data_IF_720160847469
#
_entry.id   IF_720160847469
#
_cell.length_a   1.000
_cell.length_b   1.000
_cell.length_c   1.000
_cell.angle_alpha   90.00
_cell.angle_beta   90.00
_cell.angle_gamma   90.00
#
_symmetry.space_group_name_H-M   'P 1'
#
loop_
_entity.id
_entity.type
_entity.pdbx_description
1 polymer ?
#
# COMPACT_ATOMS: atom_id res chain seq x y z
N UNK A 1 11.23 -23.54 2.07
CA UNK A 1 10.16 -22.38 1.68
C UNK A 1 10.64 -21.81 0.74
N UNK A 2 11.88 -20.97 0.16
CA UNK A 2 11.71 -20.10 -0.83
C UNK A 2 11.88 -21.02 -2.33
N UNK A 3 12.24 -22.20 -2.59
CA UNK A 3 12.19 -23.24 -3.69
C UNK A 3 10.44 -23.45 -4.15
N UNK A 4 10.30 -23.88 -2.79
CA UNK A 4 8.28 -24.02 -2.90
C UNK A 4 7.71 -22.35 -3.14
N UNK A 5 8.21 -21.66 -3.32
CA UNK A 5 7.71 -20.50 -3.24
C UNK A 5 7.42 -20.21 -5.01
N UNK A 6 9.06 -20.13 -5.12
CA UNK A 6 9.05 -19.89 -6.33
C UNK A 6 8.24 -21.11 -7.66
N UNK A 7 8.08 -22.14 -7.16
CA UNK A 7 7.22 -23.47 -8.24
C UNK A 7 5.84 -22.57 -8.59
N UNK A 8 5.08 -22.41 -7.06
CA UNK A 8 4.16 -21.95 -7.11
C UNK A 8 3.87 -20.55 -7.75
N UNK A 9 4.60 -19.93 -7.64
CA UNK A 9 4.90 -18.38 -8.65
C UNK A 9 5.06 -18.84 -10.01
N UNK A 10 5.62 -19.80 -10.49
CA UNK A 10 5.89 -20.42 -11.85
C UNK A 10 4.57 -21.32 -12.11
N UNK A 11 3.76 -21.72 -11.35
CA UNK A 11 2.55 -22.10 -11.86
C UNK A 11 1.64 -21.43 -12.36
N UNK A 12 1.18 -20.52 -11.62
CA UNK A 12 0.68 -19.10 -11.53
C UNK A 12 1.35 -18.33 -12.39
N UNK A 13 2.58 -18.43 -13.26
CA UNK A 13 3.35 -17.83 -14.53
C UNK A 13 2.36 -18.37 -15.48
N UNK A 14 3.01 -20.11 -15.76
CA UNK A 14 2.51 -20.97 -16.73
C UNK A 14 0.61 -20.52 -16.73
N UNK A 15 0.01 -20.45 -16.13
CA UNK A 15 -1.31 -20.30 -15.99
C UNK A 15 -1.81 -19.17 -16.79
N UNK A 16 -0.89 -17.83 -16.71
CA UNK A 16 -1.11 -16.48 -16.85
C UNK A 16 -0.68 -16.39 -18.08
N UNK A 17 0.30 -16.88 -18.61
CA UNK A 17 0.47 -17.47 -20.20
C UNK A 17 -0.48 -18.09 -20.92
N UNK A 18 -0.92 -19.41 -20.33
CA UNK A 18 -1.64 -20.30 -21.00
C UNK A 18 -3.08 -19.04 -21.27
N UNK A 19 -3.76 -18.10 -20.24
CA UNK A 19 -4.83 -17.20 -20.39
C UNK A 19 -4.69 -16.48 -21.43
N UNK A 20 -3.27 -15.40 -21.38
CA UNK A 20 -2.72 -14.15 -22.32
C UNK A 20 -3.10 -14.82 -24.13
N UNK A 21 -2.52 -16.29 -24.22
CA UNK A 21 -2.78 -16.81 -25.26
C UNK A 21 -4.58 -17.45 -25.84
N UNK A 22 -5.18 -17.71 -24.79
CA UNK A 22 -6.61 -17.98 -25.19
C UNK A 22 -7.74 -16.88 -25.20
N UNK A 23 -7.13 -15.60 -24.24
CA UNK A 23 -9.06 -14.60 -24.16
C UNK A 23 -7.70 -13.54 -24.52
N UNK A 24 -8.76 -12.80 -25.33
CA UNK A 24 -8.10 -11.30 -26.02
C UNK A 24 -7.97 -10.23 -24.77
N UNK A 25 -7.35 -9.20 -24.88
CA UNK A 25 -8.04 -8.29 -23.97
C UNK A 25 -7.72 -8.32 -22.14
N UNK A 26 -6.60 -9.14 -22.07
CA UNK A 26 -6.24 -9.04 -20.58
C UNK A 26 -5.58 -7.89 -20.38
N UNK A 27 -5.72 -7.19 -19.08
CA UNK A 27 -5.01 -5.94 -19.05
C UNK A 27 -3.78 -6.31 -18.22
N UNK A 28 -4.10 -7.11 -17.23
CA UNK A 28 -3.25 -7.49 -16.06
C UNK A 28 -3.42 -8.95 -15.57
N UNK A 29 -2.45 -9.77 -15.56
CA UNK A 29 -2.88 -10.70 -14.03
C UNK A 29 -2.18 -10.48 -12.84
N UNK A 30 -2.49 -10.60 -12.07
CA UNK A 30 -1.74 -9.98 -10.30
C UNK A 30 -1.55 -11.46 -9.99
N UNK A 31 -0.71 -12.13 -9.51
CA UNK A 31 -0.63 -12.99 -8.02
C UNK A 31 -0.91 -12.08 -6.96
N UNK A 32 -1.33 -12.32 -5.85
CA UNK A 32 -1.54 -12.17 -4.56
C UNK A 32 -1.99 -12.52 -3.39
N UNK A 33 -2.43 -12.48 -2.56
CA UNK A 33 -2.55 -13.44 -0.79
C UNK A 33 -1.11 -14.16 -0.46
N UNK A 34 -1.81 -14.93 0.05
CA UNK A 34 -0.22 -15.81 1.26
C UNK A 34 0.97 -16.43 0.38
N UNK A 35 1.20 -16.68 -0.90
CA UNK A 35 2.00 -16.89 -1.99
C UNK A 35 2.77 -15.97 -1.62
N UNK A 36 2.22 -14.39 -1.89
CA UNK A 36 3.16 -13.90 -2.04
C UNK A 36 3.77 -12.73 -0.57
N UNK A 37 3.01 -12.90 0.31
CA UNK A 37 3.32 -12.54 2.14
C UNK A 37 4.12 -13.49 2.41
N UNK A 38 4.30 -14.68 1.72
CA UNK A 38 4.93 -15.66 2.52
C UNK A 38 4.71 -16.60 3.67
N UNK A 39 3.23 -16.71 3.19
CA UNK A 39 2.06 -17.37 4.78
C UNK A 39 1.53 -18.40 4.13
N UNK A 40 1.90 -18.77 3.21
CA UNK A 40 1.22 -20.37 2.68
C UNK A 40 1.62 -21.47 3.43
N UNK A 41 0.86 -22.43 2.97
CA UNK A 41 0.76 -23.91 3.38
C UNK A 41 0.74 -24.78 2.46
N UNK A 42 0.56 -25.96 2.57
CA UNK A 42 0.60 -27.11 1.84
C UNK A 42 -0.82 -27.25 0.77
N UNK A 43 -1.86 -26.82 1.89
CA UNK A 43 -3.05 -26.60 1.03
C UNK A 43 -4.08 -24.88 0.53
N UNK A 44 -2.51 -24.01 1.18
CA UNK A 44 -3.42 -22.61 0.32
C UNK A 44 -3.35 -22.67 -1.05
N UNK A 45 -4.43 -22.20 -1.45
CA UNK A 45 -4.50 -21.56 -2.77
C UNK A 45 -4.15 -20.59 -3.10
N UNK A 46 -3.60 -20.63 -4.82
CA UNK A 46 -3.09 -19.60 -5.02
C UNK A 46 -3.85 -18.35 -6.21
N UNK A 47 -4.20 -16.94 -4.98
CA UNK A 47 -4.75 -16.36 -5.42
C UNK A 47 -4.19 -15.46 -6.59
N UNK A 48 -5.09 -15.06 -7.86
CA UNK A 48 -4.83 -14.63 -8.91
C UNK A 48 -5.85 -13.67 -9.29
N UNK A 49 -5.52 -12.24 -9.41
CA UNK A 49 -6.36 -11.25 -9.78
C UNK A 49 -6.30 -11.11 -11.25
N UNK A 50 -7.28 -11.46 -12.45
CA UNK A 50 -7.52 -10.77 -13.63
C UNK A 50 -8.13 -10.10 -14.07
N UNK A 51 -7.53 -8.46 -13.83
CA UNK A 51 -8.04 -7.28 -14.54
C UNK A 51 -8.44 -7.22 -16.14
N UNK A 52 -9.61 -7.41 -16.21
CA UNK A 52 -10.10 -7.28 -17.65
C UNK A 52 -11.73 -7.02 -17.27
N UNK A 53 -12.42 -6.48 -18.87
CA UNK A 53 -13.38 -6.52 -19.33
C UNK A 53 -14.33 -7.61 -19.91
N UNK A 54 -13.33 -9.11 -19.92
CA UNK A 54 -13.88 -9.78 -20.60
C UNK A 54 -14.97 -10.77 -19.41
N UNK A 55 -15.69 -11.70 -20.32
CA UNK A 55 -16.74 -12.35 -19.20
C UNK A 55 -16.10 -12.98 -18.24
N UNK A 56 -16.44 -13.11 -16.54
CA UNK A 56 -15.90 -14.46 -15.72
C UNK A 56 -16.26 -15.36 -16.28
N UNK A 57 -17.20 -16.14 -16.81
CA UNK A 57 -17.44 -17.43 -17.27
C UNK A 57 -16.63 -17.55 -18.16
N UNK A 58 -15.58 -16.83 -19.06
CA UNK A 58 -15.41 -17.52 -20.39
C UNK A 58 -13.54 -17.84 -19.54
N UNK A 59 -13.28 -16.73 -18.47
CA UNK A 59 -11.88 -16.48 -17.90
C UNK A 59 -12.16 -18.32 -17.09
N UNK A 60 -13.17 -18.27 -16.28
CA UNK A 60 -12.82 -19.53 -15.98
C UNK A 60 -12.83 -21.45 -16.42
N UNK A 61 -13.58 -20.61 -17.79
CA UNK A 61 -13.57 -22.33 -18.78
C UNK A 61 -11.92 -22.57 -19.15
N UNK A 62 -11.28 -21.21 -19.29
CA UNK A 62 -9.92 -21.54 -19.60
C UNK A 62 -8.93 -22.15 -18.83
N UNK A 63 -9.68 -21.83 -17.61
CA UNK A 63 -9.03 -22.02 -16.29
C UNK A 63 -9.48 -23.51 -16.44
N UNK A 64 -10.31 -24.12 -16.30
CA UNK A 64 -10.78 -25.58 -16.66
C UNK A 64 -9.95 -26.09 -17.16
N UNK A 65 -9.88 -25.48 -18.96
CA UNK A 65 -9.15 -26.38 -19.56
C UNK A 65 -7.78 -26.27 -19.60
N UNK A 66 -6.96 -25.51 -18.72
CA UNK A 66 -5.87 -25.50 -18.43
C UNK A 66 -5.73 -26.28 -17.37
N UNK A 67 -6.33 -26.64 -16.32
CA UNK A 67 -5.76 -27.41 -15.32
C UNK A 67 -5.94 -29.11 -15.79
N UNK A 68 -6.58 -29.28 -16.54
CA UNK A 68 -6.82 -30.35 -17.60
C UNK A 68 -6.40 -30.96 -18.19
N UNK A 69 -5.48 -29.85 -18.52
CA UNK A 69 -4.54 -29.73 -19.47
C UNK A 69 -3.03 -29.89 -19.17
N UNK A 70 -2.42 -28.49 -19.28
CA UNK A 70 -0.93 -27.83 -18.44
C UNK A 70 -0.57 -28.49 -17.13
N UNK A 71 -2.00 -27.92 -16.63
CA UNK A 71 -2.07 -27.83 -15.19
C UNK A 71 -1.67 -28.94 -14.44
N UNK A 72 -2.12 -30.44 -14.84
CA UNK A 72 -1.84 -32.01 -14.79
C UNK A 72 -0.49 -31.94 -14.59
N UNK A 73 0.46 -31.12 -15.19
CA UNK A 73 1.98 -31.71 -15.13
C UNK A 73 2.52 -30.90 -14.01
N UNK A 74 2.10 -29.71 -13.08
CA UNK A 74 2.26 -29.24 -12.18
C UNK A 74 2.08 -29.86 -10.97
N UNK A 75 0.82 -31.18 -10.66
CA UNK A 75 0.96 -32.34 -9.89
C UNK A 75 2.01 -33.43 -9.97
N UNK A 76 2.29 -33.74 -11.46
CA UNK A 76 3.59 -34.19 -11.05
C UNK A 76 4.67 -34.00 -10.23
N UNK A 77 4.93 -32.42 -10.53
CA UNK A 77 5.91 -31.98 -10.08
C UNK A 77 5.45 -31.15 -8.66
N UNK A 78 4.74 -31.95 -7.60
CA UNK A 78 4.16 -31.87 -6.52
C UNK A 78 3.42 -30.93 -6.17
N UNK A 79 3.18 -30.26 -6.86
CA UNK A 79 2.12 -28.72 -6.72
C UNK A 79 0.24 -29.55 -6.98
N UNK A 80 -0.04 -29.85 -6.17
CA UNK A 80 -1.36 -29.70 -5.94
C UNK A 80 -2.15 -28.66 -5.27
N UNK A 81 -1.84 -26.88 -5.21
CA UNK A 81 -2.69 -26.56 -4.65
C UNK A 81 -3.67 -25.73 -6.17
N UNK A 82 -4.69 -25.37 -5.63
CA UNK A 82 -5.69 -24.85 -6.77
C UNK A 82 -5.64 -23.14 -6.93
N UNK A 83 -5.82 -22.71 -7.84
CA UNK A 83 -6.06 -21.61 -8.50
C UNK A 83 -7.32 -20.84 -8.25
N UNK A 84 -7.03 -20.07 -7.44
CA UNK A 84 -8.15 -19.25 -7.08
C UNK A 84 -8.10 -17.94 -7.84
N UNK A 85 -9.50 -17.18 -8.78
CA UNK A 85 -9.38 -16.33 -9.35
C UNK A 85 -10.26 -15.25 -9.10
N UNK A 86 -10.25 -14.16 -9.20
CA UNK A 86 -10.93 -12.93 -8.89
C UNK A 86 -10.80 -12.04 -10.22
N UNK A 87 -12.17 -11.94 -10.66
CA UNK A 87 -12.36 -11.51 -12.46
C UNK A 87 -12.90 -10.15 -12.48
N UNK A 88 -12.28 -8.94 -12.89
CA UNK A 88 -12.80 -8.22 -13.57
C UNK A 88 -12.02 -6.94 -13.38
N UNK A 89 -12.77 -5.62 -13.55
CA UNK A 89 -11.91 -4.29 -13.19
C UNK A 89 -11.50 -4.31 -11.81
N UNK A 90 -10.28 -3.95 -11.52
CA UNK A 90 -9.85 -3.95 -10.22
C UNK A 90 -10.13 -2.52 -9.52
N UNK A 91 -10.38 -1.92 -9.90
CA UNK A 91 -11.07 -0.76 -9.64
C UNK A 91 -12.67 -0.56 -8.69
N UNK A 92 -13.08 -0.97 -9.06
CA UNK A 92 -14.42 -1.74 -8.34
C UNK A 92 -14.07 -2.79 -6.84
N UNK A 93 -12.64 -2.72 -7.01
CA UNK A 93 -12.23 -3.48 -5.15
C UNK A 93 -11.23 -2.88 -4.32
N UNK A 94 -11.99 -1.77 -4.28
CA UNK A 94 -11.01 -1.02 -3.30
C UNK A 94 -9.74 -1.11 -2.37
N UNK A 95 -10.65 -2.35 -1.63
CA UNK A 95 -10.11 -3.09 -0.62
C UNK A 95 -8.65 -4.68 -0.95
N UNK A 96 -9.19 -4.90 -2.44
CA UNK A 96 -8.39 -5.67 -3.00
C UNK A 96 -7.08 -4.69 -3.70
N UNK A 97 -7.69 -4.16 -4.29
CA UNK A 97 -6.58 -2.89 -4.59
C UNK A 97 -5.92 -2.44 -4.00
N UNK A 98 -5.82 -2.05 -2.46
CA UNK A 98 -4.74 -1.31 -1.45
C UNK A 98 -3.66 -2.90 -1.45
N UNK A 99 -4.31 -3.97 -1.15
CA UNK A 99 -3.48 -5.34 -1.01
C UNK A 99 -2.36 -5.84 -2.14
N UNK A 100 -3.26 -5.55 -3.40
CA UNK A 100 -2.85 -5.67 -4.30
C UNK A 100 -1.17 -4.86 -4.70
N UNK A 101 -2.06 -3.31 -4.34
CA UNK A 101 -0.67 -2.35 -4.46
C UNK A 101 0.24 -2.29 -3.78
N UNK A 102 0.38 -2.76 -2.35
CA UNK A 102 1.46 -3.43 -1.52
C UNK A 102 1.99 -4.02 -1.52
N UNK A 103 1.62 -5.58 -1.97
CA UNK A 103 2.46 -6.48 -2.14
C UNK A 103 2.24 -7.60 -3.14
N UNK A 104 1.14 -6.79 -4.00
CA UNK A 104 1.05 -7.47 -5.61
C UNK A 104 2.23 -8.46 -6.15
N UNK A 105 2.28 -9.07 -6.86
CA UNK A 105 3.40 -9.65 -8.07
C UNK A 105 2.58 -9.48 -9.10
N UNK A 106 3.00 -8.56 -10.19
CA UNK A 106 2.40 -8.52 -11.71
C UNK A 106 3.05 -10.12 -12.46
N UNK A 107 1.81 -10.83 -12.65
CA UNK A 107 2.37 -11.88 -13.72
C UNK A 107 2.62 -10.95 -14.93
N UNK A 108 1.42 -10.94 -15.63
CA UNK A 108 1.24 -10.11 -16.98
C UNK A 108 0.99 -8.79 -16.80
N UNK A 109 1.18 -7.86 -17.66
CA UNK A 109 0.44 -6.70 -17.75
C UNK A 109 1.64 -5.49 -18.60
N UNK A 110 1.10 -4.32 -18.99
CA UNK A 110 2.13 -3.13 -18.95
C UNK A 110 2.98 -2.75 -18.47
N UNK A 111 3.80 -2.91 -17.71
CA UNK A 111 4.44 -2.26 -16.87
C UNK A 111 4.49 -0.90 -16.47
N UNK A 112 3.85 -0.50 -15.50
CA UNK A 112 3.26 0.70 -15.16
C UNK A 112 4.42 0.85 -14.20
N UNK A 113 5.45 1.92 -13.95
CA UNK A 113 6.48 2.14 -12.72
C UNK A 113 6.02 2.60 -11.30
N UNK A 114 5.69 1.85 -10.78
CA UNK A 114 5.41 1.71 -8.99
C UNK A 114 6.06 2.32 -8.12
N UNK A 115 6.59 3.46 -7.80
CA UNK A 115 7.51 3.51 -7.20
C UNK A 115 8.00 3.03 -6.10
N UNK A 116 9.17 2.12 -5.98
CA UNK A 116 9.61 1.28 -5.23
C UNK A 116 9.49 1.48 -3.18
N UNK A 117 9.47 3.03 -3.02
CA UNK A 117 9.00 3.43 -2.14
C UNK A 117 7.51 4.36 -2.22
N UNK A 118 6.36 4.23 -1.68
CA UNK A 118 5.09 4.92 -1.58
C UNK A 118 5.83 5.49 0.17
N UNK A 119 5.84 6.69 0.22
CA UNK A 119 5.92 7.33 1.96
C UNK A 119 4.44 7.44 2.57
N UNK A 120 4.06 7.15 3.07
CA UNK A 120 2.14 7.69 3.63
C UNK A 120 2.23 8.55 4.48
N UNK A 121 1.88 9.83 3.89
CA UNK A 121 2.00 11.05 4.96
C UNK A 121 0.49 11.46 5.57
N UNK A 122 0.31 12.01 6.55
CA UNK A 122 -1.03 12.53 6.89
C UNK A 122 -0.78 13.71 7.10
N UNK A 123 -1.72 14.60 5.85
CA UNK A 123 -1.96 15.77 6.09
C UNK A 123 -2.84 16.24 7.11
N UNK A 124 -2.16 16.89 8.23
CA UNK A 124 -2.79 17.80 9.70
C UNK A 124 -3.38 18.63 9.04
N UNK A 125 -4.33 19.44 9.15
CA UNK A 125 -4.95 21.19 8.97
C UNK A 125 -5.90 21.17 10.33
N UNK A 126 -4.46 21.85 11.15
CA UNK A 126 -5.02 22.04 12.57
C UNK A 126 -5.76 23.29 12.89
N UNK A 127 -6.25 23.46 12.99
CA UNK A 127 -7.32 24.93 14.05
C UNK A 127 -7.18 24.66 15.16
N UNK A 128 -6.42 26.22 15.92
CA UNK A 128 -6.72 26.29 17.00
C UNK A 128 -7.85 27.63 17.35
N UNK A 129 -9.13 27.66 17.14
CA UNK A 129 -9.79 28.88 17.32
C UNK A 129 -9.98 28.83 18.56
N UNK A 130 -10.29 28.16 19.24
CA UNK A 130 -10.57 27.48 20.62
C UNK A 130 -9.21 27.38 21.88
N UNK A 131 -8.26 28.62 21.26
CA UNK A 131 -7.07 28.42 21.76
C UNK A 131 -7.08 29.99 22.04
N UNK A 132 -6.06 30.16 23.57
CA UNK A 132 -6.30 31.51 23.88
C UNK A 132 -4.90 32.04 22.74
N UNK A 133 -4.84 33.53 23.06
CA UNK A 133 -3.55 33.69 22.01
C UNK A 133 -2.04 33.48 22.30
N UNK A 134 -1.90 33.50 24.42
CA UNK A 134 -0.48 33.51 25.01
C UNK A 134 -0.69 31.87 25.02
N UNK A 135 -1.43 31.10 24.69
CA UNK A 135 -1.56 29.12 24.69
C UNK A 135 -0.96 29.20 23.23
N UNK A 136 -1.06 29.99 21.76
CA UNK A 136 -1.33 30.05 20.22
C UNK A 136 0.23 29.73 20.38
N UNK A 137 0.80 31.24 21.06
CA UNK A 137 2.28 31.23 20.93
C UNK A 137 3.23 29.87 21.03
N UNK A 138 2.95 29.12 22.53
CA UNK A 138 3.19 28.33 23.53
C UNK A 138 3.35 26.87 22.20
N UNK A 139 2.58 26.80 22.02
CA UNK A 139 1.74 25.53 20.95
C UNK A 139 2.71 26.03 19.69
N UNK A 140 3.04 27.12 19.25
CA UNK A 140 3.55 26.83 18.07
C UNK A 140 5.19 26.75 17.55
N UNK A 141 5.90 27.33 18.91
CA UNK A 141 7.09 26.96 19.52
C UNK A 141 7.37 25.75 19.96
N UNK A 142 6.51 24.87 20.62
CA UNK A 142 6.50 23.48 20.59
C UNK A 142 6.18 22.77 19.06
N UNK A 143 5.37 23.22 18.59
CA UNK A 143 4.97 22.30 17.47
C UNK A 143 6.37 22.69 15.93
N UNK A 144 7.09 23.88 15.95
CA UNK A 144 7.57 24.29 15.04
C UNK A 144 9.56 24.45 15.22
N UNK A 145 9.24 24.50 16.70
CA UNK A 145 10.52 24.97 17.49
C UNK A 145 10.71 26.51 17.12
N UNK A 146 12.02 26.92 17.83
CA UNK A 146 12.42 28.38 17.54
C UNK A 146 14.06 28.66 18.09
N UNK A 147 14.04 29.98 17.14
CA UNK A 147 15.63 30.42 17.77
C UNK A 147 15.33 31.63 18.40
N UNK A 148 15.57 31.94 19.17
CA UNK A 148 16.02 33.16 20.01
C UNK A 148 17.92 33.52 20.54
N UNK A 149 17.48 34.76 20.02
CA UNK A 149 19.43 35.77 20.88
C UNK A 149 18.33 36.31 21.94
N UNK A 150 19.63 35.70 23.57
CA UNK A 150 19.48 36.52 24.54
C UNK A 150 20.56 37.15 24.86
N UNK A 151 21.05 38.12 24.92
CA UNK A 151 22.12 39.05 24.86
C UNK A 151 23.21 38.43 23.58
N UNK A 152 24.26 37.79 24.07
CA UNK A 152 25.59 37.31 23.44
C UNK A 152 24.89 35.82 22.80
N UNK A 153 24.03 35.36 23.73
CA UNK A 153 23.79 33.44 23.49
C UNK A 153 22.53 33.25 22.70
N UNK A 154 22.85 32.44 21.37
CA UNK A 154 21.70 31.73 21.31
C UNK A 154 21.26 30.75 21.59
N UNK A 155 19.82 30.35 21.34
CA UNK A 155 18.68 29.78 22.01
C UNK A 155 18.59 29.18 21.04
N UNK A 156 18.43 27.85 20.49
CA UNK A 156 17.68 27.20 19.91
C UNK A 156 16.83 25.99 20.45
N UNK A 157 15.81 25.73 20.15
CA UNK A 157 15.06 24.44 19.58
C UNK A 157 14.68 24.12 19.09
N UNK A 158 14.93 22.45 18.75
CA UNK A 158 13.97 21.69 17.60
C UNK A 158 12.08 21.82 17.84
N UNK A 159 11.50 21.60 16.89
CA UNK A 159 10.07 21.15 17.19
C UNK A 159 9.50 20.06 16.75
N UNK A 160 8.25 19.56 17.46
CA UNK A 160 8.03 18.37 17.32
C UNK A 160 7.72 17.52 16.11
N UNK A 161 7.74 18.44 15.19
CA UNK A 161 7.15 18.39 13.56
C UNK A 161 8.27 17.79 13.14
N UNK A 162 9.90 18.56 13.53
CA UNK A 162 11.15 17.72 13.03
C UNK A 162 11.19 16.76 13.74
N UNK A 163 11.07 16.59 15.19
CA UNK A 163 11.72 15.71 15.76
C UNK A 163 10.56 13.95 14.93
N UNK A 164 9.25 14.39 14.50
CA UNK A 164 8.59 13.21 13.86
C UNK A 164 8.95 12.89 12.48
N UNK A 165 10.26 13.89 12.09
CA UNK A 165 10.39 13.68 10.52
C UNK A 165 9.15 14.39 9.96
N UNK A 166 8.67 15.14 10.01
CA UNK A 166 7.42 15.63 9.55
C UNK A 166 7.99 16.85 8.61
N UNK A 167 6.98 17.23 7.77
CA UNK A 167 6.92 18.45 7.50
C UNK A 167 6.04 19.82 7.50
N UNK A 168 6.52 20.69 8.05
CA UNK A 168 5.35 22.10 7.95
C UNK A 168 5.19 22.83 5.80
N UNK A 169 4.14 22.27 5.71
CA UNK A 169 3.72 22.95 4.64
C UNK A 169 3.85 24.55 4.87
N UNK A 170 3.13 25.06 5.73
CA UNK A 170 2.40 26.57 6.09
C UNK A 170 2.07 26.41 7.95
N UNK A 171 1.88 27.40 8.37
CA UNK A 171 1.03 27.63 10.01
C UNK A 171 -0.10 26.89 9.71
N UNK A 172 -0.17 25.81 10.41
CA UNK A 172 -1.34 24.89 10.87
C UNK A 172 -1.29 23.90 9.85
N UNK A 173 -0.89 23.59 8.52
CA UNK A 173 -0.69 22.36 7.52
C UNK A 173 0.64 22.00 7.69
N UNK A 174 0.44 20.44 8.08
CA UNK A 174 1.57 19.70 8.44
C UNK A 174 1.31 18.15 7.68
N UNK A 175 2.39 17.70 7.19
CA UNK A 175 2.76 16.06 6.78
C UNK A 175 3.30 15.71 8.00
N UNK A 176 3.11 14.41 8.29
CA UNK A 176 3.57 13.36 9.39
C UNK A 176 3.67 11.94 8.34
N UNK A 177 4.87 11.81 8.67
CA UNK A 177 4.92 10.28 8.16
C UNK A 177 3.47 9.38 9.32
N UNK A 178 3.23 8.13 8.68
CA UNK A 178 2.05 7.60 9.42
C UNK A 178 2.37 6.90 9.89
N UNK A 179 3.74 6.36 10.39
CA UNK A 179 4.43 5.61 11.60
C UNK A 179 4.79 6.49 13.01
N UNK A 180 4.02 7.83 12.64
CA UNK A 180 4.27 8.49 13.47
C UNK A 180 2.54 9.20 13.85
N UNK A 181 2.00 8.54 13.63
CA UNK A 181 0.37 8.84 13.90
C UNK A 181 -0.04 9.65 15.26
N UNK A 182 0.78 8.28 16.09
CA UNK A 182 0.24 8.41 17.24
C UNK A 182 0.57 9.44 18.03
N UNK A 183 2.63 9.81 18.33
CA UNK A 183 2.46 10.22 18.73
C UNK A 183 2.33 11.67 18.25
N UNK A 184 1.65 12.40 17.46
CA UNK A 184 1.12 13.52 16.87
C UNK A 184 0.03 13.95 17.18
N UNK A 185 -1.13 12.85 17.06
CA UNK A 185 -2.35 12.98 17.52
C UNK A 185 -2.51 13.01 18.97
N UNK A 186 -1.96 12.05 20.03
CA UNK A 186 -1.34 12.40 21.63
C UNK A 186 -1.04 13.62 21.75
N UNK A 187 -0.27 14.15 21.25
CA UNK A 187 0.19 16.20 21.14
C UNK A 187 -1.20 16.86 20.80
N UNK A 188 -1.83 16.46 19.74
CA UNK A 188 -3.46 17.43 19.52
C UNK A 188 -3.94 17.09 20.61
N UNK A 189 -4.18 16.06 21.37
CA UNK A 189 -5.16 15.84 21.97
C UNK A 189 -5.47 16.52 23.53
N UNK A 190 -3.88 16.69 24.01
CA UNK A 190 -3.00 16.68 24.99
C UNK A 190 -3.30 18.22 24.86
N UNK A 191 -3.26 19.06 23.83
CA UNK A 191 -3.57 20.37 23.63
C UNK A 191 -4.42 20.70 23.37
N UNK A 192 -5.57 19.94 23.13
CA UNK A 192 -6.90 20.54 23.11
C UNK A 192 -7.27 21.34 21.20
N UNK A 193 -5.98 20.88 20.89
CA UNK A 193 -5.90 21.36 19.02
C UNK A 193 -6.91 20.58 18.26
N UNK A 194 -8.09 21.18 17.77
CA UNK A 194 -9.00 20.57 16.85
C UNK A 194 -8.12 20.36 15.54
N UNK A 195 -8.08 18.88 14.37
CA UNK A 195 -7.82 19.15 13.25
C UNK A 195 -8.57 17.86 12.01
N UNK A 196 -8.39 18.38 11.10
CA UNK A 196 -8.64 17.46 9.76
C UNK A 196 -7.96 16.73 9.89
N UNK A 197 -7.97 15.62 8.65
CA UNK A 197 -6.89 14.51 8.99
C UNK A 197 -6.77 14.06 6.97
N UNK A 198 -5.84 14.10 6.39
CA UNK A 198 -5.98 13.89 4.65
C UNK A 198 -4.86 13.05 4.79
N UNK A 199 -5.08 11.67 4.11
CA UNK A 199 -4.30 10.54 3.56
C UNK A 199 -3.53 10.96 2.49
N UNK A 200 -2.31 10.80 2.59
CA UNK A 200 -1.41 11.45 1.38
C UNK A 200 -0.48 10.42 0.94
N UNK A 201 -0.25 9.97 -0.30
CA UNK A 201 0.53 8.79 -1.08
C UNK A 201 1.20 9.17 -1.53
N UNK A 202 2.61 9.72 -1.45
CA UNK A 202 3.73 10.08 -2.25
C UNK A 202 5.22 9.29 -2.38
N UNK A 203 5.39 9.74 -3.76
CA UNK A 203 7.02 8.81 -3.74
C UNK A 203 7.93 9.75 -3.65
N UNK A 204 7.64 11.30 -4.08
CA UNK A 204 8.00 12.18 -4.11
C UNK A 204 7.81 13.06 -2.70
N UNK A 205 8.68 13.71 -1.89
CA UNK A 205 8.60 14.78 -1.04
C UNK A 205 10.09 15.84 -0.74
#
# INVERSE_FOLDING_TARGET
MKDKRNKLIAYALDFASYLIENIPNIDRAILFGSVVSNEFDEESDIDIFIDTDEKEKDIKNVLKEYENSRGENWKFKGISNSLSLKIGRLDNWPTLKRSIQSNGLLLFGKYKEIPEKVETYLLFILSFDKITRMKKVSLWRSLYGYKQKIRKKEYTKEGLIKELNGRKLERGIILIPSENERKFKDFLIKNKITYKLIEIWTDEL
#
